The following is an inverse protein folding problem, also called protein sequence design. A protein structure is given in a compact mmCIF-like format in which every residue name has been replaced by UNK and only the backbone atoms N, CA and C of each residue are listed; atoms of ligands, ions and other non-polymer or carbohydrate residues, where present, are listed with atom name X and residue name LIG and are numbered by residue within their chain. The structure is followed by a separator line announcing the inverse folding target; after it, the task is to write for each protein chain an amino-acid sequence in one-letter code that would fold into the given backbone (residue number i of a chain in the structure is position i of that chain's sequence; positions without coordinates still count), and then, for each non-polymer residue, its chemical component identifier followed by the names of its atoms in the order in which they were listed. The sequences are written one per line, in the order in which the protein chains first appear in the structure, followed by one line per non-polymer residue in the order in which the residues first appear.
data_IF_314857091309
#
_entry.id   IF_314857091309
#
_cell.length_a   1.000
_cell.length_b   1.000
_cell.length_c   1.000
_cell.angle_alpha   90.00
_cell.angle_beta   90.00
_cell.angle_gamma   90.00
#
_symmetry.space_group_name_H-M   'P 1'
#
loop_
_entity.id
_entity.type
_entity.pdbx_description
1 polymer ?
#
# COMPACT_ATOMS: atom_id res chain seq x y z
N UNK A 1 -14.47 9.58 -4.47
CA UNK A 1 -14.05 9.18 -5.64
C UNK A 1 -12.47 7.97 -5.43
N UNK A 2 -12.68 7.28 -5.35
CA UNK A 2 -11.45 6.16 -5.16
C UNK A 2 -10.55 6.64 -6.10
N UNK A 3 -9.46 7.05 -5.66
CA UNK A 3 -8.32 7.82 -6.55
C UNK A 3 -7.52 6.49 -7.07
N UNK A 4 -6.83 6.19 -8.44
CA UNK A 4 -6.02 4.92 -8.41
C UNK A 4 -4.46 5.76 -9.34
N UNK A 5 -3.48 5.26 -9.09
CA UNK A 5 -2.47 5.16 -9.52
C UNK A 5 -2.18 4.53 -10.54
N UNK A 6 -1.32 4.06 -12.23
CA UNK A 6 -0.70 3.45 -12.77
C UNK A 6 0.65 3.45 -12.23
N UNK A 7 1.36 2.69 -12.00
CA UNK A 7 2.59 2.98 -12.05
C UNK A 7 3.80 1.64 -11.86
N UNK A 8 4.46 1.48 -12.82
CA UNK A 8 5.27 0.03 -12.71
C UNK A 8 4.57 -1.00 -13.30
N UNK A 9 3.93 -1.03 -14.11
CA UNK A 9 2.51 -1.54 -15.17
C UNK A 9 1.81 -2.39 -13.79
N UNK A 10 1.73 -2.02 -12.70
CA UNK A 10 0.61 -2.04 -11.63
C UNK A 10 -0.46 -0.92 -11.71
N UNK A 11 -1.76 -1.17 -10.99
CA UNK A 11 -2.58 -0.02 -10.91
C UNK A 11 -2.93 -0.11 -9.57
N UNK A 12 -2.40 0.62 -8.29
CA UNK A 12 -2.30 1.02 -6.97
C UNK A 12 -3.91 1.76 -6.44
N UNK A 13 -4.81 1.18 -5.81
CA UNK A 13 -5.69 1.96 -4.95
C UNK A 13 -5.03 2.81 -3.75
N UNK A 14 -5.07 3.58 -4.16
CA UNK A 14 -4.99 5.01 -3.00
C UNK A 14 -5.28 4.99 -2.02
N UNK A 15 -4.73 5.37 -0.90
CA UNK A 15 -5.67 5.25 0.71
C UNK A 15 -6.37 6.87 0.43
N UNK A 16 -7.35 6.71 0.95
CA UNK A 16 -8.35 7.83 1.58
C UNK A 16 -8.06 8.61 2.24
N UNK A 17 -6.78 7.99 3.11
CA UNK A 17 -6.20 9.26 4.37
C UNK A 17 -5.01 9.75 3.49
N UNK A 18 -4.74 9.46 2.06
CA UNK A 18 -3.58 10.16 1.45
C UNK A 18 -4.54 11.64 0.78
N UNK A 19 -3.66 12.43 1.21
CA UNK A 19 -3.79 13.62 0.50
C UNK A 19 -2.83 14.76 -0.01
N UNK A 20 -2.97 16.67 0.00
CA UNK A 20 -2.50 17.22 0.52
C UNK A 20 -1.13 16.95 1.12
N UNK A 21 -0.85 16.43 2.29
CA UNK A 21 0.06 16.17 2.71
C UNK A 21 1.34 15.18 2.75
N UNK A 22 1.86 14.50 3.87
CA UNK A 22 3.15 13.64 3.25
C UNK A 22 2.41 12.16 3.99
N UNK A 23 0.80 12.05 3.62
CA UNK A 23 0.49 10.33 3.82
C UNK A 23 0.23 9.98 2.64
N UNK A 24 0.78 9.61 1.43
CA UNK A 24 0.53 9.48 -0.04
C UNK A 24 0.90 7.77 0.52
N UNK A 25 0.06 7.21 0.59
CA UNK A 25 0.20 5.43 0.25
C UNK A 25 -0.84 4.67 -0.91
N UNK A 26 0.11 4.14 -1.73
CA UNK A 26 -1.03 3.38 -2.64
C UNK A 26 -0.81 2.14 -2.28
N UNK A 27 -1.77 0.80 -2.95
CA UNK A 27 -1.87 -0.52 -2.47
C UNK A 27 -2.05 -1.42 -3.75
N UNK A 28 -1.65 -2.32 -4.40
CA UNK A 28 -2.08 -2.90 -5.37
C UNK A 28 -1.77 -4.27 -4.82
N UNK A 29 -3.22 -4.92 -5.55
CA UNK A 29 -3.34 -6.75 -5.12
C UNK A 29 -3.32 -7.60 -6.10
N UNK A 30 -2.44 -7.86 -6.81
CA UNK A 30 -2.66 -8.84 -7.67
C UNK A 30 -2.22 -10.51 -6.97
N UNK A 31 -2.78 -11.41 -7.87
CA UNK A 31 -2.64 -13.04 -7.74
C UNK A 31 -2.26 -13.23 -6.49
N UNK A 32 -0.83 -12.94 -6.47
CA UNK A 32 -0.42 -13.99 -4.91
C UNK A 32 0.56 -12.63 -4.34
N UNK A 33 0.67 -11.29 -4.72
CA UNK A 33 1.38 -10.54 -4.59
C UNK A 33 0.55 -8.88 -3.97
N UNK A 34 1.09 -8.58 -2.55
CA UNK A 34 0.74 -7.14 -2.44
C UNK A 34 1.73 -6.15 -2.31
N UNK A 35 1.62 -5.06 -3.34
CA UNK A 35 2.70 -4.29 -3.52
C UNK A 35 2.31 -2.89 -2.89
N UNK A 36 3.00 -2.46 -1.97
CA UNK A 36 3.16 -1.06 -1.89
C UNK A 36 3.88 0.21 -2.38
N UNK A 37 3.59 1.26 -2.62
CA UNK A 37 4.35 2.46 -2.88
C UNK A 37 4.11 3.67 -2.41
N UNK A 38 4.67 4.33 -2.48
CA UNK A 38 4.74 5.94 -2.18
C UNK A 38 4.12 6.83 -3.16
N UNK A 39 2.65 7.09 -3.19
CA UNK A 39 1.68 7.23 -4.47
C UNK A 39 2.55 9.10 -5.02
N UNK A 40 3.27 9.59 -4.29
CA UNK A 40 4.05 10.47 -4.85
C UNK A 40 5.24 10.82 -5.04
N UNK A 41 6.18 10.20 -4.78
CA UNK A 41 7.69 10.28 -5.38
C UNK A 41 7.86 8.63 -6.26
N UNK A 42 7.06 7.80 -6.05
CA UNK A 42 6.72 6.71 -6.90
C UNK A 42 7.81 6.03 -7.35
N UNK A 43 9.45 5.96 -6.50
CA UNK A 43 10.37 5.79 -6.81
C UNK A 43 10.14 4.28 -6.57
N UNK A 44 9.86 3.88 -5.83
CA UNK A 44 10.24 2.23 -5.59
C UNK A 44 8.94 1.71 -4.64
N UNK A 45 8.86 0.14 -5.12
CA UNK A 45 7.38 -0.83 -4.40
C UNK A 45 7.82 -1.35 -3.66
N UNK A 46 7.30 -1.89 -2.88
CA UNK A 46 7.64 -2.79 -1.55
C UNK A 46 6.98 -4.15 -2.32
N UNK A 47 6.99 -5.44 -2.26
CA UNK A 47 6.66 -6.35 -2.19
C UNK A 47 6.17 -6.87 -1.06
N UNK A 48 4.70 -7.83 -1.03
CA UNK A 48 4.64 -8.79 0.13
C UNK A 48 4.01 -10.34 -0.54
N UNK A 49 4.29 -11.29 -0.05
CA UNK A 49 3.20 -12.08 -0.53
C UNK A 49 1.98 -12.08 0.67
N UNK A 50 0.95 -12.79 0.34
CA UNK A 50 0.00 -13.29 1.08
C UNK A 50 -0.11 -13.58 2.76
N UNK A 51 0.94 -14.08 2.83
CA UNK A 51 1.19 -14.19 4.32
C UNK A 51 1.52 -13.42 4.79
N UNK A 52 2.79 -13.19 4.59
CA UNK A 52 3.31 -11.65 4.56
C UNK A 52 2.46 -10.40 5.45
N UNK A 53 1.90 -10.45 4.19
CA UNK A 53 0.67 -8.89 4.19
C UNK A 53 -0.48 -9.42 5.70
N UNK A 54 -0.66 -10.67 5.39
CA UNK A 54 -1.82 -11.41 6.78
C UNK A 54 -1.42 -11.02 8.07
N UNK A 55 0.13 -11.36 8.08
CA UNK A 55 1.08 -11.03 9.20
C UNK A 55 0.77 -9.83 9.69
N UNK A 56 1.12 -8.89 8.83
CA UNK A 56 1.62 -7.44 8.57
C UNK A 56 0.29 -6.98 9.41
N UNK A 57 -0.71 -7.23 8.52
CA UNK A 57 -2.74 -6.68 9.32
C UNK A 57 -2.52 -7.19 10.59
N UNK A 58 -2.41 -8.53 10.82
CA UNK A 58 -2.45 -8.81 12.54
C UNK A 58 -1.80 -8.01 13.41
N UNK A 59 -0.32 -7.66 13.19
CA UNK A 59 0.35 -6.79 13.71
C UNK A 59 -0.40 -5.59 14.80
N UNK A 60 -0.49 -4.61 13.14
CA UNK A 60 -1.78 -3.24 13.03
C UNK A 60 -2.67 -3.66 13.88
N UNK A 61 -3.32 -5.10 13.66
CA UNK A 61 -4.83 -4.60 14.89
C UNK A 61 -4.54 -5.28 16.13
N UNK A 62 -3.15 -5.64 16.28
CA UNK A 62 -3.09 -6.12 17.53
C UNK A 62 -2.16 -4.89 18.48
N UNK A 63 -2.21 -3.51 17.54
CA UNK A 63 -1.49 -2.59 18.22
C UNK A 63 0.27 -2.86 18.14
N UNK A 64 0.69 -3.70 17.82
CA UNK A 64 2.01 -3.80 17.71
C UNK A 64 3.04 -2.55 17.05
N UNK A 65 2.05 -1.86 15.92
CA UNK A 65 2.94 -1.11 15.03
C UNK A 65 2.45 0.16 15.28
N UNK A 66 1.53 0.56 16.25
CA UNK A 66 0.61 1.84 16.47
C UNK A 66 1.91 2.73 17.18
N UNK A 67 2.18 3.94 16.18
CA UNK A 67 2.93 5.05 16.87
C UNK A 67 2.31 6.04 17.83
#
# INVERSE_FOLDING_TARGET
MQKTLKSHGKTFKISSFSGSGHNCVGVSINNDMISVINTNTKDSIIDFTKDEWSAFIAGVKNSEFDL
#
